data_IF_463212264849
#
_entry.id   IF_463212264849
#
_cell.length_a   1.000
_cell.length_b   1.000
_cell.length_c   1.000
_cell.angle_alpha   90.00
_cell.angle_beta   90.00
_cell.angle_gamma   90.00
#
_symmetry.space_group_name_H-M   'P 1'
#
loop_
_entity.id
_entity.type
_entity.pdbx_description
1 polymer ?
#
# COMPACT_ATOMS: atom_id res chain seq x y z
N UNK A 1 -6.61 -25.41 -25.06
CA UNK A 1 -6.73 -23.71 -25.33
C UNK A 1 -7.22 -23.14 -23.83
N UNK A 2 -6.96 -22.77 -23.22
CA UNK A 2 -7.37 -22.36 -22.02
C UNK A 2 -6.70 -21.06 -21.69
N UNK A 3 -7.26 -19.69 -21.65
CA UNK A 3 -6.71 -18.54 -20.86
C UNK A 3 -8.26 -18.05 -19.53
N UNK A 4 -7.99 -18.38 -18.94
CA UNK A 4 -8.50 -17.30 -17.74
C UNK A 4 -7.58 -16.71 -16.64
N UNK A 5 -7.33 -16.35 -17.45
CA UNK A 5 -6.06 -15.08 -16.60
C UNK A 5 -5.97 -13.75 -16.57
N UNK A 6 -7.11 -13.39 -17.19
CA UNK A 6 -7.55 -11.47 -17.21
C UNK A 6 -8.19 -11.29 -15.80
N UNK A 7 -9.54 -12.20 -15.47
CA UNK A 7 -10.19 -11.82 -14.48
C UNK A 7 -9.49 -11.91 -13.64
N UNK A 8 -8.98 -12.75 -12.64
CA UNK A 8 -8.37 -12.67 -11.56
C UNK A 8 -7.19 -11.76 -10.98
N UNK A 9 -6.71 -11.19 -11.86
CA UNK A 9 -5.91 -10.05 -11.84
C UNK A 9 -5.88 -8.97 -11.60
N UNK A 10 -7.46 -8.54 -12.31
CA UNK A 10 -8.24 -7.45 -12.09
C UNK A 10 -8.95 -7.47 -10.60
N UNK A 11 -9.58 -8.43 -10.50
CA UNK A 11 -9.78 -8.43 -8.76
C UNK A 11 -8.80 -8.04 -7.50
N UNK A 12 -7.38 -8.38 -8.10
CA UNK A 12 -6.31 -7.68 -6.88
C UNK A 12 -6.15 -6.82 -6.98
N UNK A 13 -6.05 -6.04 -8.04
CA UNK A 13 -5.84 -4.36 -8.16
C UNK A 13 -6.93 -3.89 -7.61
N UNK A 14 -8.35 -3.97 -7.33
CA UNK A 14 -9.08 -3.27 -7.01
C UNK A 14 -9.22 -3.25 -5.66
N UNK A 15 -9.26 -4.65 -4.97
CA UNK A 15 -8.91 -4.92 -4.14
C UNK A 15 -7.84 -4.50 -2.94
N UNK A 16 -6.34 -4.39 -3.61
CA UNK A 16 -5.33 -4.04 -2.97
C UNK A 16 -5.47 -2.25 -3.29
N UNK A 17 -5.93 -1.81 -4.09
CA UNK A 17 -6.55 -0.16 -4.01
C UNK A 17 -7.56 0.11 -2.94
N UNK A 18 -8.60 -0.48 -2.46
CA UNK A 18 -9.22 -0.76 -1.69
C UNK A 18 -8.72 -0.64 -0.30
N UNK A 19 -8.00 -1.50 0.29
CA UNK A 19 -7.08 -1.85 0.88
C UNK A 19 -5.76 -0.51 1.55
N UNK A 20 -5.66 -0.04 0.35
CA UNK A 20 -4.44 1.50 0.72
C UNK A 20 -5.89 2.40 1.13
N UNK A 21 -6.86 2.55 0.66
CA UNK A 21 -7.87 4.19 1.20
C UNK A 21 -8.18 3.79 2.43
N UNK A 22 -8.22 2.15 3.31
CA UNK A 22 -8.43 2.03 4.24
C UNK A 22 -7.14 2.29 4.97
N UNK A 23 -6.27 2.34 5.03
CA UNK A 23 -5.11 2.32 5.21
C UNK A 23 -5.03 3.85 5.76
N UNK A 24 -5.13 4.54 4.30
CA UNK A 24 -5.19 5.87 4.97
C UNK A 24 -5.70 7.08 5.78
N UNK A 25 -7.11 6.04 5.23
CA UNK A 25 -8.39 6.66 6.26
C UNK A 25 -7.89 6.19 7.81
N UNK A 26 -7.95 4.98 7.86
CA UNK A 26 -7.35 4.79 9.62
C UNK A 26 -6.07 5.29 10.16
N UNK A 27 -4.86 5.64 9.43
CA UNK A 27 -3.77 6.39 9.79
C UNK A 27 -4.55 7.87 10.09
N UNK A 28 -5.23 8.38 9.52
CA UNK A 28 -5.56 9.74 9.31
C UNK A 28 -6.78 9.93 10.31
N UNK A 29 -7.17 9.01 11.07
CA UNK A 29 -8.85 8.75 12.18
C UNK A 29 -7.59 8.34 13.37
N UNK A 30 -6.44 8.04 13.37
CA UNK A 30 -6.03 7.68 14.33
C UNK A 30 -4.97 8.39 15.46
N UNK A 31 -4.92 10.00 14.30
CA UNK A 31 -4.15 10.77 14.91
C UNK A 31 -4.92 11.11 16.17
N UNK A 32 -3.39 11.65 17.59
CA UNK A 32 -3.62 11.83 18.87
C UNK A 32 -4.20 11.01 19.87
N UNK A 33 -4.31 9.44 19.43
CA UNK A 33 -4.63 8.30 19.94
C UNK A 33 -3.52 7.56 19.87
N UNK A 34 -2.33 7.62 20.58
CA UNK A 34 -0.88 6.26 20.48
C UNK A 34 -1.85 4.66 20.24
N UNK A 35 -3.20 4.63 20.79
CA UNK A 35 -3.11 2.80 21.43
C UNK A 35 -3.52 2.92 19.68
N UNK A 36 -4.82 3.56 19.00
CA UNK A 36 -4.92 3.39 17.65
C UNK A 36 -4.31 3.52 16.57
N UNK A 37 -2.90 4.67 17.11
CA UNK A 37 -1.76 5.08 15.83
C UNK A 37 -0.85 3.88 15.97
N UNK A 38 -0.34 3.07 17.20
CA UNK A 38 0.05 1.49 16.60
C UNK A 38 -0.59 0.68 16.31
N UNK A 39 -1.71 0.71 16.23
CA UNK A 39 -2.64 -0.62 15.04
C UNK A 39 -2.87 -0.13 14.03
N UNK A 40 -3.16 1.25 13.54
CA UNK A 40 -3.17 1.65 12.12
C UNK A 40 -1.92 2.05 11.81
N UNK A 41 -0.77 2.10 11.88
CA UNK A 41 0.73 2.17 11.77
C UNK A 41 1.36 0.49 11.18
N UNK A 42 0.68 -0.71 12.56
CA UNK A 42 1.10 -1.95 11.74
C UNK A 42 0.29 -2.95 10.92
N UNK A 43 -1.42 -2.47 10.48
CA UNK A 43 -1.96 -2.42 10.16
C UNK A 43 -1.18 -2.09 8.48
N UNK A 44 -0.78 -0.84 8.54
CA UNK A 44 -0.25 -0.30 7.43
C UNK A 44 0.94 -1.01 7.37
N UNK A 45 1.67 -1.22 7.94
CA UNK A 45 3.16 -2.19 7.36
C UNK A 45 2.87 -3.30 7.03
N UNK A 46 1.90 -4.19 7.49
CA UNK A 46 1.12 -5.14 7.04
C UNK A 46 1.01 -5.47 5.46
N UNK A 47 0.07 -4.37 4.99
CA UNK A 47 -0.26 -4.33 4.22
C UNK A 47 0.72 -4.05 2.97
N UNK A 48 1.89 -3.24 3.52
CA UNK A 48 2.99 -3.01 2.61
C UNK A 48 4.03 -3.99 2.21
N UNK A 49 4.21 -4.60 3.47
CA UNK A 49 4.66 -6.49 3.29
C UNK A 49 4.07 -6.90 2.15
N UNK A 50 2.43 -6.84 2.14
CA UNK A 50 2.03 -7.72 1.52
C UNK A 50 2.36 -7.52 0.28
N UNK A 51 2.14 -6.04 -0.30
CA UNK A 51 2.62 -5.24 -1.70
C UNK A 51 4.07 -5.93 -1.99
N UNK A 52 4.76 -5.78 -1.19
CA UNK A 52 6.29 -5.84 -1.73
C UNK A 52 6.28 -7.57 -1.92
N UNK A 53 5.73 -8.28 -1.22
CA UNK A 53 6.04 -10.17 -1.64
C UNK A 53 4.99 -10.16 -2.84
N UNK A 54 4.03 -9.97 -3.13
CA UNK A 54 3.71 -9.86 -5.17
C UNK A 54 4.27 -8.92 -5.86
N UNK A 55 4.73 -8.02 -5.77
CA UNK A 55 5.36 -7.52 -6.88
C UNK A 55 7.12 -8.23 -6.75
N UNK A 56 7.50 -8.84 -5.44
CA UNK A 56 8.60 -9.35 -6.03
C UNK A 56 8.12 -10.76 -6.43
N UNK A 57 7.23 -11.51 -7.11
CA UNK A 57 6.69 -12.25 -7.83
C UNK A 57 7.26 -12.23 -8.97
N UNK A 58 8.33 -12.70 -10.24
CA UNK A 58 8.91 -12.46 -11.27
C UNK A 58 7.30 -12.50 -12.20
N UNK A 59 6.10 -13.84 -11.68
CA UNK A 59 5.09 -13.84 -12.37
C UNK A 59 4.24 -12.41 -12.15
N UNK A 60 4.25 -11.40 -11.62
CA UNK A 60 3.47 -10.57 -11.63
C UNK A 60 2.24 -9.27 -12.59
N UNK A 61 3.44 -9.87 -13.44
CA UNK A 61 3.23 -9.02 -15.11
C UNK A 61 3.41 -7.52 -14.89
N UNK A 62 3.89 -7.04 -13.82
CA UNK A 62 4.00 -5.45 -13.71
C UNK A 62 5.28 -5.14 -14.61
N UNK A 63 5.52 -3.71 -15.25
CA UNK A 63 6.80 -3.46 -15.46
C UNK A 63 7.69 -2.98 -14.37
N UNK A 64 9.13 -3.58 -14.73
CA UNK A 64 10.27 -3.64 -13.87
C UNK A 64 10.29 -2.19 -13.12
N UNK A 65 9.97 -1.21 -13.59
CA UNK A 65 9.89 0.23 -13.22
C UNK A 65 9.36 0.34 -12.09
N UNK A 66 7.60 -0.19 -12.36
CA UNK A 66 6.99 -0.04 -11.25
C UNK A 66 7.30 -0.86 -10.02
N UNK A 67 7.43 -1.88 -10.45
CA UNK A 67 8.41 -3.30 -9.57
C UNK A 67 9.15 -2.86 -8.28
N UNK A 68 10.06 -1.64 -9.15
CA UNK A 68 11.14 -1.12 -7.78
C UNK A 68 10.55 -0.03 -7.31
N UNK A 69 9.74 0.73 -7.69
CA UNK A 69 9.03 1.73 -7.11
C UNK A 69 8.38 1.48 -6.08
N UNK A 70 7.05 0.42 -6.42
CA UNK A 70 6.64 -0.49 -4.82
C UNK A 70 7.96 -0.73 -4.32
N UNK A 71 8.84 -1.52 -4.45
CA UNK A 71 9.69 -1.60 -3.36
C UNK A 71 10.32 -0.66 -2.57
N UNK A 72 10.94 0.36 -3.29
CA UNK A 72 11.15 1.88 -2.43
C UNK A 72 10.41 2.44 -1.58
N UNK A 73 8.79 2.19 -2.19
CA UNK A 73 8.16 2.70 -1.30
C UNK A 73 7.51 2.02 -0.22
N UNK A 74 7.66 0.63 -0.21
CA UNK A 74 7.34 -0.65 0.76
C UNK A 74 8.67 -0.23 2.16
N UNK A 75 10.04 -0.20 1.47
CA UNK A 75 11.36 0.01 2.04
C UNK A 75 10.58 1.14 2.64
N UNK A 76 10.59 2.48 2.58
CA UNK A 76 10.15 3.71 3.24
C UNK A 76 9.26 3.24 4.14
N UNK A 77 8.16 2.87 3.72
CA UNK A 77 6.96 2.80 5.14
C UNK A 77 7.46 2.03 5.91
N UNK A 78 8.12 1.04 5.88
CA UNK A 78 8.88 -0.08 7.26
C UNK A 78 9.94 0.67 7.92
N UNK A 79 10.45 1.71 7.17
CA UNK A 79 11.73 2.36 7.50
C UNK A 79 11.07 3.13 8.92
N UNK A 80 10.10 4.04 8.10
CA UNK A 80 9.21 5.09 8.46
C UNK A 80 8.22 4.93 10.15
N UNK A 81 7.72 3.52 10.02
CA UNK A 81 6.94 3.38 10.96
C UNK A 81 7.59 2.49 11.66
N UNK A 82 9.08 1.70 11.73
CA UNK A 82 9.85 1.26 12.90
C UNK A 82 10.35 2.02 13.50
N UNK A 83 11.08 2.99 12.76
CA UNK A 83 12.27 4.13 13.36
C UNK A 83 11.52 5.19 14.29
N UNK A 84 10.03 5.59 13.71
CA UNK A 84 9.49 6.53 14.78
C UNK A 84 8.23 5.89 15.32
N UNK A 85 7.70 4.76 14.90
CA UNK A 85 6.09 4.29 15.85
C UNK A 85 5.70 5.39 16.36
N UNK A 86 4.51 5.42 17.36
CA UNK A 86 3.98 5.97 17.70
C UNK A 86 4.29 7.69 18.24
N UNK A 87 5.99 8.05 17.83
CA UNK A 87 6.26 9.19 18.21
C UNK A 87 6.67 9.82 16.93
N UNK A 88 5.66 9.20 15.68
CA UNK A 88 5.60 9.86 14.64
C UNK A 88 4.85 11.01 14.15
N UNK A 89 5.83 11.76 13.70
CA UNK A 89 4.70 13.33 13.84
C UNK A 89 3.75 13.39 12.53
N UNK A 90 2.67 14.10 12.94
CA UNK A 90 1.63 14.77 12.33
C UNK A 90 1.72 14.71 10.74
N UNK A 91 3.04 15.66 9.91
CA UNK A 91 3.17 15.53 8.79
C UNK A 91 4.20 14.29 7.91
N UNK A 92 4.52 13.60 8.60
CA UNK A 92 4.99 12.07 8.47
C UNK A 92 3.96 11.10 8.45
N UNK A 93 2.91 11.23 9.07
CA UNK A 93 1.32 10.51 9.03
C UNK A 93 0.85 10.90 7.48
N UNK A 94 0.85 12.32 7.62
CA UNK A 94 0.32 12.71 5.83
C UNK A 94 0.79 12.41 5.22
N UNK A 95 2.43 11.74 5.33
CA UNK A 95 3.36 11.63 4.20
C UNK A 95 2.78 10.21 3.82
N UNK A 96 2.74 9.17 5.07
CA UNK A 96 2.30 8.38 4.83
C UNK A 96 0.43 7.62 3.83
N UNK A 97 -0.23 8.29 4.61
CA UNK A 97 -1.57 8.57 4.02
C UNK A 97 -1.73 8.99 2.63
N UNK A 98 -0.56 10.10 2.35
CA UNK A 98 -0.51 10.84 0.50
C UNK A 98 -0.43 9.54 -0.21
N UNK A 99 0.77 8.51 0.44
CA UNK A 99 1.59 7.64 -0.27
C UNK A 99 0.03 6.73 -0.39
N UNK A 100 -0.17 6.50 0.52
CA UNK A 100 -1.18 5.19 0.18
C UNK A 100 -2.54 5.51 -1.03
N UNK A 101 -2.99 7.08 -0.95
CA UNK A 101 -4.06 7.78 -2.29
C UNK A 101 -3.37 7.52 -3.27
N UNK A 102 -2.14 7.54 -3.70
CA UNK A 102 -1.12 7.92 -4.82
C UNK A 102 -1.52 6.30 -5.83
N UNK A 103 -1.06 5.53 -4.29
CA UNK A 103 -0.92 3.90 -5.10
C UNK A 103 -2.23 3.65 -5.18
N UNK A 104 -3.08 3.85 -4.24
CA UNK A 104 -4.62 3.40 -4.66
C UNK A 104 -5.08 3.89 -6.22
N UNK A 105 -4.87 5.23 -6.42
CA UNK A 105 -5.04 5.69 -7.38
C UNK A 105 -4.64 5.47 -8.54
N UNK A 106 -3.65 4.90 -8.53
CA UNK A 106 -2.92 4.43 -9.70
C UNK A 106 -3.34 2.97 -10.08
N UNK A 107 -3.89 2.37 -9.19
CA UNK A 107 -4.13 0.69 -9.22
C UNK A 107 -5.67 1.19 -9.77
N UNK A 108 -6.16 1.75 -9.37
CA UNK A 108 -7.51 1.49 -9.96
C UNK A 108 -7.51 2.26 -11.87
N UNK A 109 -6.94 3.51 -11.70
CA UNK A 109 -6.49 3.64 -13.05
C UNK A 109 -5.95 2.57 -13.86
N UNK A 110 -5.19 1.73 -13.35
CA UNK A 110 -4.86 0.84 -14.53
C UNK A 110 -5.52 -0.70 -14.69
N UNK A 111 -6.80 -0.66 -13.19
CA UNK A 111 -8.04 -1.78 -13.74
C UNK A 111 -8.50 -0.59 -14.44
N UNK A 112 -8.79 0.24 -14.75
CA UNK A 112 -10.00 0.58 -15.45
C UNK A 112 -9.61 0.99 -16.95
N UNK A 113 -8.60 0.57 -17.16
CA UNK A 113 -7.53 0.78 -18.45
C UNK A 113 -7.48 -0.73 -19.07
N UNK A 114 -7.88 -1.45 -18.37
CA UNK A 114 -7.53 -3.10 -18.71
C UNK A 114 -8.64 -3.82 -19.45
#
# INVERSE_FOLDING_TARGET
MSQPIQLETLKIGEQDAFGLVEAAITLDQSRGDKARLAAALEQNLQLWVAIRTLVSDSASGLPEAVKANLKRLSDFVADTTLKKGVEISDNTITTLVNVNLQISEGLLESANRA
#
